data_IF_386372108543
#
_entry.id   IF_386372108543
#
_cell.length_a   1.000
_cell.length_b   1.000
_cell.length_c   1.000
_cell.angle_alpha   90.00
_cell.angle_beta   90.00
_cell.angle_gamma   90.00
#
_symmetry.space_group_name_H-M   'P 1'
#
loop_
_entity.id
_entity.type
_entity.pdbx_description
1 polymer ?
#
# COMPACT_ATOMS: atom_id res chain seq x y z
N UNK A 1 28.83 20.20 -24.53
CA UNK A 1 27.30 19.46 -23.59
C UNK A 1 26.30 20.49 -24.76
N UNK A 2 25.51 19.62 -25.15
CA UNK A 2 24.64 19.64 -26.76
C UNK A 2 23.63 20.83 -26.52
N UNK A 3 22.70 21.65 -27.03
CA UNK A 3 22.31 22.82 -26.87
C UNK A 3 20.69 21.98 -26.71
N UNK A 4 20.31 21.01 -27.14
CA UNK A 4 18.91 20.24 -27.20
C UNK A 4 18.94 19.87 -25.77
N UNK A 5 20.04 19.33 -24.94
CA UNK A 5 19.71 19.15 -23.23
C UNK A 5 19.24 19.99 -22.59
N UNK A 6 19.60 21.28 -22.96
CA UNK A 6 19.30 22.55 -22.20
C UNK A 6 18.11 22.83 -22.68
N UNK A 7 17.52 22.79 -23.33
CA UNK A 7 16.10 23.01 -23.85
C UNK A 7 15.27 22.29 -23.23
N UNK A 8 15.32 20.95 -23.23
CA UNK A 8 14.72 19.84 -22.50
C UNK A 8 14.34 19.80 -20.68
N UNK A 9 15.66 20.49 -20.48
CA UNK A 9 15.16 20.80 -18.94
C UNK A 9 15.00 22.01 -18.56
N UNK A 10 15.03 22.90 -19.40
CA UNK A 10 14.55 24.36 -19.06
C UNK A 10 12.75 24.05 -19.29
N UNK A 11 12.45 23.09 -20.74
CA UNK A 11 10.89 22.45 -20.66
C UNK A 11 10.57 22.22 -19.56
N UNK A 12 11.17 21.31 -18.81
CA UNK A 12 10.96 19.66 -17.96
C UNK A 12 10.44 21.07 -16.50
N UNK A 13 11.32 21.88 -16.50
CA UNK A 13 11.41 22.64 -15.25
C UNK A 13 9.79 23.76 -15.05
N UNK A 14 10.11 24.24 -16.61
CA UNK A 14 8.87 24.97 -17.01
C UNK A 14 7.15 24.14 -16.53
N UNK A 15 7.33 22.58 -16.99
CA UNK A 15 5.75 22.12 -16.59
C UNK A 15 5.98 21.11 -15.69
N UNK A 16 7.00 21.53 -14.70
CA UNK A 16 6.93 21.22 -13.16
C UNK A 16 5.82 22.93 -12.54
N UNK A 17 6.44 23.69 -12.69
CA UNK A 17 6.00 24.75 -11.87
C UNK A 17 4.42 25.57 -12.70
N UNK A 18 4.00 24.23 -13.74
CA UNK A 18 2.40 24.84 -14.18
C UNK A 18 1.73 23.91 -13.77
N UNK A 19 2.47 22.91 -13.24
CA UNK A 19 1.49 21.62 -12.64
C UNK A 19 1.35 21.76 -11.05
N UNK A 20 2.10 22.84 -10.40
CA UNK A 20 1.65 23.54 -9.00
C UNK A 20 0.51 24.52 -8.73
N UNK A 21 -0.30 24.73 -9.33
CA UNK A 21 -1.55 25.75 -9.36
C UNK A 21 -2.89 24.72 -9.15
N UNK A 22 -3.53 24.37 -7.90
CA UNK A 22 -3.98 25.86 -7.27
C UNK A 22 -3.61 25.38 -5.57
N UNK A 23 -2.99 24.96 -4.92
CA UNK A 23 -2.61 25.65 -3.54
C UNK A 23 -2.07 26.39 -2.76
N UNK A 24 -1.92 27.04 -3.15
CA UNK A 24 -1.29 28.11 -2.38
C UNK A 24 -1.62 29.81 -2.44
N UNK A 25 -2.09 30.00 -1.42
CA UNK A 25 -2.97 31.44 -1.15
C UNK A 25 -1.78 31.69 0.03
N UNK A 26 -0.87 31.81 0.04
CA UNK A 26 -0.03 32.14 0.92
C UNK A 26 0.73 33.73 0.81
N UNK A 27 -0.06 34.43 1.51
CA UNK A 27 0.61 36.07 2.04
C UNK A 27 1.81 36.37 1.13
N UNK A 28 1.56 37.24 0.14
CA UNK A 28 3.15 38.48 -0.38
C UNK A 28 4.20 38.35 0.39
N UNK A 29 4.35 38.71 1.47
CA UNK A 29 4.97 38.71 2.59
C UNK A 29 6.10 38.04 2.59
N UNK A 30 5.57 36.49 2.42
CA UNK A 30 6.62 35.22 2.50
C UNK A 30 7.50 34.87 0.96
N UNK A 31 6.93 35.06 -0.03
CA UNK A 31 7.54 35.41 -1.05
C UNK A 31 8.34 35.91 -1.27
N UNK A 32 8.48 36.67 -0.82
CA UNK A 32 9.74 37.55 -1.07
C UNK A 32 11.06 37.73 -0.17
N UNK A 33 11.00 36.63 0.58
CA UNK A 33 11.26 36.44 1.87
C UNK A 33 12.28 35.05 1.74
N UNK A 34 11.60 34.28 0.66
CA UNK A 34 11.94 32.92 0.27
C UNK A 34 12.88 33.28 -1.02
N UNK A 35 12.11 33.68 -1.85
CA UNK A 35 13.29 34.42 -3.29
C UNK A 35 14.52 34.84 -2.91
N UNK A 36 14.61 35.63 -1.34
CA UNK A 36 15.91 36.22 -1.22
C UNK A 36 16.60 34.98 -0.64
N UNK A 37 16.23 34.19 0.56
CA UNK A 37 17.15 32.91 0.41
C UNK A 37 17.06 32.15 -0.62
N UNK A 38 16.83 31.68 -1.08
CA UNK A 38 17.08 31.01 -2.57
C UNK A 38 17.99 31.77 -3.39
N UNK A 39 18.13 33.21 -3.86
CA UNK A 39 18.64 33.65 -4.46
C UNK A 39 20.36 33.46 -3.76
N UNK A 40 20.44 33.50 -2.35
CA UNK A 40 21.61 33.64 -1.36
C UNK A 40 21.85 32.16 -1.77
N UNK A 41 21.60 30.94 -1.49
CA UNK A 41 21.73 29.85 -1.75
C UNK A 41 22.50 29.28 -3.12
N UNK A 42 21.61 29.95 -3.99
CA UNK A 42 22.62 30.05 -5.42
C UNK A 42 24.15 30.76 -5.31
N UNK A 43 24.15 32.00 -5.05
CA UNK A 43 25.18 32.53 -4.76
C UNK A 43 26.03 32.04 -3.70
N UNK A 44 25.94 31.37 -2.85
CA UNK A 44 26.71 30.38 -2.07
C UNK A 44 27.36 29.21 -2.99
N UNK A 45 26.59 28.95 -2.93
CA UNK A 45 27.23 27.35 -4.22
C UNK A 45 27.91 28.14 -5.47
N UNK A 46 27.45 29.37 -5.62
CA UNK A 46 28.71 29.84 -7.01
C UNK A 46 30.14 30.07 -6.47
N UNK A 47 30.08 30.43 -5.01
CA UNK A 47 31.77 31.37 -4.42
C UNK A 47 32.11 29.30 -3.91
N UNK A 48 31.60 28.38 -3.77
CA UNK A 48 32.54 27.27 -2.99
C UNK A 48 33.12 26.72 -4.70
N UNK A 49 32.06 26.89 -6.05
CA UNK A 49 32.86 26.31 -6.77
C UNK A 49 33.88 27.12 -7.70
N UNK A 50 34.69 28.28 -7.31
CA UNK A 50 34.81 29.46 -7.43
C UNK A 50 36.26 28.97 -7.03
N UNK A 51 36.46 28.78 -5.63
CA UNK A 51 38.14 28.53 -4.90
C UNK A 51 38.44 27.23 -5.16
N UNK A 52 38.59 26.07 -6.28
CA UNK A 52 38.98 25.41 -7.02
C UNK A 52 40.20 25.03 -8.03
N UNK A 53 40.62 26.76 -8.25
CA UNK A 53 41.78 26.45 -9.79
C UNK A 53 42.89 26.71 -9.04
N UNK A 54 43.60 25.60 -8.53
CA UNK A 54 44.64 25.51 -8.57
C UNK A 54 45.72 24.49 -9.48
N UNK A 55 46.38 24.68 -10.42
CA UNK A 55 47.16 24.10 -11.39
C UNK A 55 48.33 22.80 -10.60
N UNK A 56 48.34 22.32 -10.72
CA UNK A 56 49.67 20.95 -11.14
C UNK A 56 49.42 19.92 -12.93
N UNK A 57 50.12 20.15 -13.31
CA UNK A 57 50.34 19.19 -14.50
C UNK A 57 50.85 17.75 -13.81
N UNK A 58 49.61 16.72 -14.32
CA UNK A 58 50.22 15.77 -14.29
C UNK A 58 48.86 14.73 -15.10
N UNK A 59 48.55 14.12 -16.07
CA UNK A 59 48.03 13.46 -16.05
C UNK A 59 47.79 11.91 -16.20
N UNK A 60 47.01 11.80 -15.85
CA UNK A 60 46.08 10.27 -15.79
C UNK A 60 45.16 10.19 -16.65
N UNK A 61 45.40 9.02 -17.03
CA UNK A 61 44.32 8.30 -18.15
C UNK A 61 42.99 8.53 -17.32
N UNK A 62 42.11 7.97 -18.50
CA UNK A 62 40.92 7.81 -17.86
C UNK A 62 40.02 6.77 -17.23
N UNK A 63 39.79 7.59 -16.41
CA UNK A 63 38.52 6.89 -15.53
C UNK A 63 37.38 8.04 -15.10
N UNK A 64 36.69 8.35 -16.28
CA UNK A 64 35.33 9.12 -15.77
C UNK A 64 34.36 8.28 -16.53
N UNK A 65 33.85 7.18 -14.97
CA UNK A 65 33.36 6.48 -15.23
C UNK A 65 32.10 7.58 -13.94
N UNK A 66 31.86 8.03 -14.41
CA UNK A 66 30.34 8.64 -14.05
C UNK A 66 29.18 7.77 -12.91
N UNK A 67 29.23 7.45 -12.40
CA UNK A 67 28.21 6.40 -11.64
C UNK A 67 26.80 7.88 -11.83
N UNK A 68 25.95 6.95 -12.77
CA UNK A 68 24.95 7.65 -13.35
C UNK A 68 24.64 6.15 -11.81
N UNK A 69 23.67 6.34 -10.70
CA UNK A 69 23.32 5.50 -9.88
C UNK A 69 22.04 5.16 -10.31
N UNK A 70 22.16 4.03 -11.38
CA UNK A 70 20.75 3.46 -11.94
C UNK A 70 19.88 3.03 -10.94
N UNK A 71 18.35 3.51 -10.45
CA UNK A 71 17.49 3.53 -9.47
C UNK A 71 17.47 1.43 -9.77
N UNK A 72 17.27 1.14 -10.49
CA UNK A 72 17.35 -0.50 -10.85
C UNK A 72 17.92 -1.04 -9.91
N UNK A 73 19.55 -0.76 -10.38
CA UNK A 73 20.93 -1.37 -9.57
C UNK A 73 20.71 -1.26 -7.94
N UNK A 74 19.71 -0.08 -7.54
CA UNK A 74 19.45 -0.05 -6.21
C UNK A 74 18.29 -1.08 -5.48
N UNK A 75 17.33 -0.87 -6.24
CA UNK A 75 16.43 -1.74 -5.50
C UNK A 75 16.46 -3.11 -5.73
N UNK A 76 17.46 -3.94 -6.72
CA UNK A 76 17.77 -5.40 -6.88
C UNK A 76 18.62 -5.53 -6.15
N UNK A 77 19.44 -4.88 -5.07
CA UNK A 77 20.71 -4.46 -3.61
C UNK A 77 20.00 -4.48 -3.28
N UNK A 78 18.77 -4.01 -2.48
CA UNK A 78 18.33 -4.01 -1.48
C UNK A 78 17.55 -5.17 -1.77
N UNK A 79 16.62 -5.73 -2.55
CA UNK A 79 16.12 -6.93 -2.91
C UNK A 79 17.19 -8.60 -2.64
N UNK A 80 18.24 -8.15 -2.97
CA UNK A 80 19.65 -9.14 -2.39
C UNK A 80 19.67 -8.93 -0.91
N UNK A 81 19.59 -7.95 -0.58
CA UNK A 81 19.61 -7.74 0.78
C UNK A 81 18.93 -8.57 1.72
N UNK A 82 17.40 -8.43 1.16
CA UNK A 82 16.40 -8.81 1.82
C UNK A 82 16.50 -10.13 2.05
N UNK A 83 16.98 -10.94 0.83
CA UNK A 83 16.56 -12.43 0.28
C UNK A 83 17.62 -12.90 1.48
N UNK A 84 19.02 -12.51 1.41
CA UNK A 84 20.06 -13.22 2.35
C UNK A 84 20.20 -12.63 3.86
N UNK A 85 19.12 -11.67 4.28
CA UNK A 85 18.97 -11.68 5.81
C UNK A 85 17.97 -12.95 6.42
N UNK A 86 18.71 -13.72 7.41
CA UNK A 86 17.79 -14.32 7.80
C UNK A 86 16.27 -13.66 8.56
N UNK A 87 15.10 -14.31 8.38
CA UNK A 87 13.89 -13.65 9.52
C UNK A 87 14.19 -13.81 10.70
N UNK A 88 14.29 -12.84 11.56
CA UNK A 88 14.53 -13.60 13.03
C UNK A 88 13.50 -14.66 13.64
N UNK A 89 13.73 -15.50 13.92
CA UNK A 89 12.90 -16.56 15.08
C UNK A 89 11.76 -15.81 15.55
N UNK A 90 11.90 -14.85 16.22
CA UNK A 90 10.59 -14.28 16.82
C UNK A 90 9.64 -13.55 15.97
N UNK A 91 9.71 -13.53 14.70
CA UNK A 91 8.46 -13.17 13.68
C UNK A 91 7.46 -14.47 12.79
N UNK A 92 7.79 -15.61 13.86
CA UNK A 92 6.93 -16.70 13.74
C UNK A 92 5.87 -16.43 14.72
N UNK A 93 6.66 -15.64 16.13
CA UNK A 93 5.14 -15.16 17.23
C UNK A 93 3.79 -14.75 16.41
N UNK A 94 4.15 -14.33 15.77
CA UNK A 94 2.90 -13.23 15.35
C UNK A 94 2.77 -13.24 13.92
N UNK A 95 1.19 -13.64 13.15
CA UNK A 95 1.61 -14.09 11.63
C UNK A 95 1.67 -12.95 10.86
N UNK A 96 1.49 -11.49 11.33
CA UNK A 96 1.93 -10.26 10.46
C UNK A 96 3.38 -10.49 10.33
N UNK A 97 4.12 -10.51 11.36
CA UNK A 97 5.86 -10.52 11.19
C UNK A 97 6.14 -11.50 10.38
N UNK A 98 5.45 -12.40 10.52
CA UNK A 98 5.93 -13.87 9.55
C UNK A 98 5.38 -13.27 8.05
N UNK A 99 4.46 -12.62 7.54
CA UNK A 99 3.60 -13.09 6.49
C UNK A 99 4.09 -11.33 5.93
N UNK A 100 4.51 -10.52 6.44
CA UNK A 100 5.85 -9.29 5.40
C UNK A 100 7.15 -9.75 5.52
N UNK A 101 7.56 -10.61 6.38
CA UNK A 101 8.94 -11.35 5.92
C UNK A 101 8.85 -12.39 4.45
N UNK A 102 7.79 -12.77 4.77
CA UNK A 102 7.69 -14.19 3.38
C UNK A 102 6.86 -13.47 2.13
N UNK A 103 6.45 -12.66 2.12
CA UNK A 103 5.93 -11.66 0.96
C UNK A 103 7.03 -11.03 0.35
N UNK A 104 8.01 -10.64 1.00
CA UNK A 104 9.22 -9.56 0.65
C UNK A 104 10.95 -10.38 0.34
N UNK A 105 10.57 -11.96 0.87
CA UNK A 105 11.66 -12.94 0.58
C UNK A 105 11.16 -14.38 0.07
N UNK A 106 11.63 -14.15 -1.95
CA UNK A 106 11.25 -15.36 -2.33
C UNK A 106 11.86 -16.38 -1.92
N UNK A 107 13.29 -16.49 -1.25
CA UNK A 107 13.90 -17.84 -0.67
C UNK A 107 12.96 -18.44 0.65
N UNK A 108 12.61 -17.31 1.48
CA UNK A 108 11.49 -17.68 2.46
C UNK A 108 10.11 -18.18 1.90
N UNK A 109 9.51 -17.41 1.07
CA UNK A 109 8.16 -18.04 0.32
C UNK A 109 9.04 -19.54 0.17
N UNK A 110 9.80 -19.90 -0.93
CA UNK A 110 10.14 -21.39 -1.09
C UNK A 110 10.52 -22.48 0.24
N UNK A 111 10.81 -21.78 1.33
CA UNK A 111 10.95 -22.31 2.42
C UNK A 111 9.91 -22.80 3.41
N UNK A 112 9.13 -21.70 3.21
CA UNK A 112 7.68 -21.99 3.69
C UNK A 112 6.70 -22.33 2.94
N UNK A 113 6.40 -22.84 2.05
CA UNK A 113 5.08 -23.21 1.43
C UNK A 113 5.74 -24.82 1.47
N UNK A 114 4.34 -25.94 1.90
CA UNK A 114 4.37 -27.05 1.69
C UNK A 114 4.53 -27.69 0.02
N UNK A 115 5.49 -28.17 -0.14
CA UNK A 115 4.94 -28.65 -1.25
C UNK A 115 5.17 -30.04 -1.64
N UNK A 116 4.25 -31.11 -2.19
CA UNK A 116 3.36 -30.47 -3.50
C UNK A 116 2.37 -29.61 -3.15
N UNK A 117 2.03 -28.17 -3.48
CA UNK A 117 1.49 -27.18 -3.28
C UNK A 117 -0.32 -27.73 -3.46
N UNK A 118 -0.95 -28.17 -2.97
CA UNK A 118 -2.63 -28.38 -3.86
C UNK A 118 -2.85 -26.56 -3.88
N UNK A 119 -3.54 -26.79 -5.51
CA UNK A 119 -4.28 -25.35 -5.75
C UNK A 119 -5.44 -25.37 -6.24
N UNK A 120 -6.71 -25.50 -5.53
CA UNK A 120 -7.96 -25.78 -6.36
C UNK A 120 -8.64 -24.42 -6.54
N UNK A 121 -8.62 -24.62 -8.41
CA UNK A 121 -10.12 -23.88 -9.01
C UNK A 121 -10.76 -24.19 -9.96
N UNK A 122 -11.93 -23.88 -9.96
CA UNK A 122 -12.98 -24.08 -10.39
C UNK A 122 -13.68 -25.47 -10.18
N UNK A 123 -13.13 -26.16 -8.81
CA UNK A 123 -13.43 -27.31 -8.56
C UNK A 123 -12.53 -28.10 -8.53
N UNK A 124 -11.87 -27.87 -8.86
CA UNK A 124 -10.24 -28.81 -9.49
C UNK A 124 -8.98 -28.77 -8.78
N UNK A 125 -8.82 -29.69 -8.27
CA UNK A 125 -7.35 -29.57 -7.60
C UNK A 125 -6.08 -29.86 -8.29
N UNK A 126 -4.95 -28.98 -9.05
CA UNK A 126 -3.54 -30.00 -9.23
C UNK A 126 -3.28 -29.29 -7.64
N UNK A 127 -1.61 -30.46 -7.98
CA UNK A 127 -0.32 -30.32 -7.01
C UNK A 127 0.65 -29.24 -7.77
N UNK A 128 0.99 -28.06 -6.91
CA UNK A 128 2.16 -27.74 -7.75
C UNK A 128 3.26 -27.85 -7.32
N UNK A 129 4.33 -28.05 -8.25
CA UNK A 129 5.91 -28.38 -7.95
C UNK A 129 6.22 -27.16 -7.25
N UNK A 130 7.64 -27.16 -6.74
CA UNK A 130 8.35 -26.19 -6.10
C UNK A 130 9.04 -25.24 -7.30
N UNK A 131 9.51 -26.00 -8.53
CA UNK A 131 10.04 -25.79 -9.21
C UNK A 131 8.80 -24.67 -10.19
N UNK A 132 7.93 -24.97 -9.86
CA UNK A 132 6.52 -24.49 -11.08
C UNK A 132 5.99 -23.36 -9.83
N UNK A 133 6.81 -22.95 -8.68
CA UNK A 133 6.72 -21.93 -7.82
C UNK A 133 6.78 -20.32 -8.55
N UNK A 134 5.93 -19.82 -8.63
CA UNK A 134 6.22 -18.67 -8.70
C UNK A 134 6.09 -17.36 -7.92
N UNK A 135 6.55 -16.61 -7.62
CA UNK A 135 6.65 -15.58 -6.33
C UNK A 135 5.69 -14.99 -6.30
N UNK A 136 4.77 -14.80 -5.42
CA UNK A 136 3.44 -14.11 -5.06
C UNK A 136 4.50 -12.55 -4.21
N UNK A 137 4.23 -11.30 -5.04
CA UNK A 137 4.58 -10.16 -4.34
C UNK A 137 3.24 -9.68 -3.56
N UNK A 138 1.85 -10.39 -3.46
CA UNK A 138 0.70 -9.85 -2.82
C UNK A 138 0.22 -8.43 -2.94
N UNK A 139 0.24 -7.72 -1.87
CA UNK A 139 0.19 -6.16 -1.71
C UNK A 139 1.80 -5.44 -1.79
N UNK A 140 2.70 -5.76 -1.74
CA UNK A 140 3.86 -5.20 -1.54
C UNK A 140 4.24 -3.96 -2.78
N UNK A 141 3.70 -4.33 -4.01
CA UNK A 141 3.31 -3.34 -5.27
C UNK A 141 2.63 -2.77 -5.09
N UNK A 142 1.38 -2.47 -4.20
CA UNK A 142 0.37 -1.68 -3.67
C UNK A 142 1.47 -0.13 -2.45
N UNK A 143 0.15 0.75 -2.47
CA UNK A 143 0.82 1.99 -1.04
C UNK A 143 0.32 1.53 0.06
N UNK A 144 -1.19 0.47 -0.20
CA UNK A 144 -1.46 -0.02 1.22
C UNK A 144 -2.06 -1.06 0.81
N UNK A 145 -2.59 -2.24 1.75
CA UNK A 145 -3.71 -3.24 1.54
C UNK A 145 -4.46 -2.83 2.65
N UNK A 146 -5.51 -3.62 2.08
CA UNK A 146 -6.59 -3.78 2.87
C UNK A 146 -7.18 -5.05 4.13
N UNK A 147 -8.04 -4.93 4.84
CA UNK A 147 -8.64 -5.88 5.72
C UNK A 147 -10.20 -5.23 5.98
N UNK A 148 -10.95 -6.25 6.45
CA UNK A 148 -12.07 -6.01 6.50
C UNK A 148 -12.51 -7.06 8.09
N UNK A 149 -13.34 -5.91 8.62
CA UNK A 149 -13.94 -6.40 10.37
C UNK A 149 -15.57 -6.31 10.13
N UNK A 150 -15.95 -6.82 11.22
CA UNK A 150 -17.08 -6.52 11.36
C UNK A 150 -17.24 -5.39 12.55
N UNK A 151 -16.05 -5.26 13.30
CA UNK A 151 -15.83 -4.39 15.07
C UNK A 151 -14.56 -4.17 14.77
N UNK A 152 -14.10 -2.85 15.28
CA UNK A 152 -12.96 -2.82 15.73
C UNK A 152 -11.90 -3.85 16.63
N UNK A 153 -13.08 -4.20 17.59
CA UNK A 153 -12.09 -5.48 18.39
C UNK A 153 -11.97 -6.63 17.63
N UNK A 154 -12.19 -6.70 16.39
CA UNK A 154 -11.67 -8.06 15.75
C UNK A 154 -10.49 -7.66 15.08
N UNK A 155 -9.98 -6.21 15.06
CA UNK A 155 -8.77 -5.89 14.69
C UNK A 155 -7.53 -6.46 15.60
N UNK A 156 -7.98 -6.89 17.18
CA UNK A 156 -6.53 -6.96 18.17
C UNK A 156 -6.60 -8.60 17.52
N UNK A 157 -7.26 -9.21 16.81
CA UNK A 157 -6.69 -10.98 16.44
C UNK A 157 -5.52 -10.83 16.03
N UNK A 158 -5.18 -10.40 15.40
CA UNK A 158 -4.01 -9.32 14.55
C UNK A 158 -2.80 -10.17 15.15
N UNK A 159 -2.92 -9.54 16.38
CA UNK A 159 -1.84 -9.43 18.04
C UNK A 159 -1.66 -10.87 18.56
N UNK A 160 -2.72 -11.52 17.95
CA UNK A 160 -2.67 -13.02 19.03
C UNK A 160 -1.53 -13.64 18.38
N UNK A 161 -0.97 -14.17 19.63
CA UNK A 161 0.25 -15.18 19.77
C UNK A 161 -0.33 -16.88 19.58
N UNK A 162 -1.54 -17.50 19.78
CA UNK A 162 -2.02 -18.26 19.81
C UNK A 162 -3.49 -18.80 18.55
N UNK A 163 -2.70 -18.13 17.69
CA UNK A 163 -3.50 -18.32 15.80
C UNK A 163 -2.73 -20.10 15.64
N UNK A 164 -3.30 -21.06 15.36
CA UNK A 164 -3.05 -21.65 14.58
C UNK A 164 -2.94 -22.25 13.42
N UNK A 165 -3.81 -21.19 12.67
CA UNK A 165 -4.18 -20.72 11.34
C UNK A 165 -4.89 -19.86 10.80
N UNK A 166 -4.00 -18.67 9.69
CA UNK A 166 -4.92 -17.41 8.86
C UNK A 166 -4.83 -18.30 7.85
N UNK A 167 -6.15 -17.27 7.14
CA UNK A 167 -6.30 -17.10 5.69
C UNK A 167 -5.84 -16.11 4.91
N UNK A 168 -5.08 -15.49 4.26
CA UNK A 168 -5.24 -14.23 3.49
C UNK A 168 -5.95 -14.34 2.05
N UNK A 169 -6.78 -13.55 1.71
CA UNK A 169 -7.51 -13.19 0.36
C UNK A 169 -7.32 -12.39 -0.59
N UNK A 170 -6.90 -12.87 -1.81
CA UNK A 170 -6.88 -11.67 -2.82
C UNK A 170 -7.75 -12.17 -3.34
N UNK A 171 -8.83 -10.66 -3.16
CA UNK A 171 -10.30 -10.27 -3.72
C UNK A 171 -10.15 -10.00 -5.13
N UNK A 172 -10.52 -10.33 -6.08
CA UNK A 172 -10.80 -9.37 -7.50
C UNK A 172 -12.05 -9.10 -7.38
N UNK A 173 -12.19 -7.97 -7.05
CA UNK A 173 -13.38 -6.73 -7.37
C UNK A 173 -14.76 -7.51 -8.53
N UNK A 174 -13.89 -7.26 -9.63
CA UNK A 174 -14.30 -7.32 -10.94
C UNK A 174 -14.96 -8.51 -11.71
N UNK A 175 -13.88 -9.84 -11.02
CA UNK A 175 -14.37 -11.31 -11.43
C UNK A 175 -15.47 -11.75 -10.32
N UNK A 176 -15.03 -10.97 -9.26
CA UNK A 176 -16.02 -12.05 -8.12
C UNK A 176 -15.48 -12.65 -8.19
N UNK A 177 -14.41 -13.00 -8.00
CA UNK A 177 -13.34 -14.19 -7.01
C UNK A 177 -12.35 -14.16 -6.46
N UNK A 178 -12.15 -14.98 -5.16
CA UNK A 178 -11.48 -14.75 -3.93
C UNK A 178 -10.47 -15.79 -4.42
N UNK A 179 -8.76 -15.69 -3.83
CA UNK A 179 -7.94 -16.79 -4.03
C UNK A 179 -7.76 -16.30 -2.58
N UNK A 180 -7.98 -17.74 -1.56
CA UNK A 180 -7.51 -18.21 -0.62
C UNK A 180 -6.27 -18.64 -0.32
N UNK A 181 -5.37 -18.03 0.33
CA UNK A 181 -3.82 -18.93 0.76
C UNK A 181 -4.00 -18.95 2.33
N UNK A 182 -3.92 -20.12 2.57
CA UNK A 182 -4.07 -20.81 3.86
C UNK A 182 -2.68 -21.26 4.21
N UNK A 183 -2.74 -20.47 5.56
CA UNK A 183 -1.61 -20.98 6.23
C UNK A 183 -1.80 -21.70 7.68
N UNK A 184 -1.13 -22.50 7.92
CA UNK A 184 -1.23 -23.18 9.00
C UNK A 184 0.02 -22.61 10.25
N UNK A 185 -0.08 -23.37 11.25
CA UNK A 185 1.59 -22.82 13.02
C UNK A 185 1.78 -24.01 13.21
N UNK A 186 2.90 -24.95 12.94
CA UNK A 186 3.17 -26.07 13.57
C UNK A 186 4.46 -26.14 13.66
N UNK A 187 4.81 -26.64 14.51
CA UNK A 187 6.68 -26.60 14.88
C UNK A 187 7.24 -25.29 15.24
N UNK A 188 6.53 -24.29 15.80
CA UNK A 188 6.94 -22.28 16.07
C UNK A 188 7.01 -22.22 14.46
N UNK A 189 6.41 -22.16 13.48
CA UNK A 189 6.60 -21.69 12.34
C UNK A 189 5.88 -21.97 11.78
N UNK A 190 5.06 -20.62 10.65
CA UNK A 190 4.12 -20.20 9.51
C UNK A 190 4.23 -21.07 8.35
N UNK A 191 3.48 -21.84 7.69
CA UNK A 191 3.76 -22.27 6.20
C UNK A 191 2.57 -22.19 5.78
N UNK A 192 2.35 -22.13 4.91
CA UNK A 192 1.30 -22.02 3.33
C UNK A 192 1.23 -23.41 3.11
N UNK A 193 -0.05 -23.62 3.31
CA UNK A 193 0.05 -25.16 2.87
C UNK A 193 -1.34 -25.17 1.77
N UNK A 194 -2.31 -24.02 1.34
CA UNK A 194 -2.72 -24.75 -0.03
C UNK A 194 -3.14 -23.09 -0.58
N UNK A 195 -3.86 -23.34 -1.52
CA UNK A 195 -4.66 -21.96 -2.25
C UNK A 195 -5.86 -22.79 -2.88
N UNK A 196 -6.88 -21.94 -2.51
CA UNK A 196 -8.47 -22.13 -2.74
C UNK A 196 -8.54 -21.09 -3.35
N UNK A 197 -9.19 -21.13 -4.77
CA UNK A 197 -10.58 -19.95 -5.14
C UNK A 197 -12.00 -20.21 -5.27
N UNK A 198 -12.35 -19.14 -4.52
CA UNK A 198 -14.21 -19.34 -4.43
C UNK A 198 -14.40 -18.23 -4.68
N UNK A 199 -15.73 -18.51 -5.44
CA UNK A 199 -16.54 -17.56 -5.70
C UNK A 199 -17.18 -16.39 -4.58
N UNK A 200 -17.50 -15.24 -5.00
CA UNK A 200 -18.08 -14.63 -3.61
C UNK A 200 -19.54 -15.42 -2.90
N UNK A 201 -19.81 -15.72 -3.77
CA UNK A 201 -21.32 -16.51 -3.17
C UNK A 201 -20.62 -17.35 -2.00
N UNK A 202 -19.64 -18.05 -2.06
CA UNK A 202 -19.34 -19.33 -1.35
C UNK A 202 -18.06 -18.17 -0.21
N UNK A 203 -17.83 -17.50 -0.22
CA UNK A 203 -17.00 -16.26 0.97
C UNK A 203 -17.86 -15.59 1.92
N UNK A 204 -17.38 -15.89 3.48
CA UNK A 204 -18.28 -15.58 4.42
C UNK A 204 -18.63 -13.97 4.44
N UNK A 205 -17.81 -13.32 3.63
CA UNK A 205 -18.52 -11.81 3.59
C UNK A 205 -19.28 -11.25 1.80
N UNK A 206 -19.82 -12.45 1.40
CA UNK A 206 -20.00 -12.78 0.26
C UNK A 206 -21.31 -11.19 -0.04
N UNK A 207 -22.55 -11.19 0.77
CA UNK A 207 -23.01 -10.20 0.80
C UNK A 207 -22.40 -8.41 0.71
N UNK A 208 -21.39 -8.22 1.74
CA UNK A 208 -20.01 -7.15 1.23
C UNK A 208 -19.35 -7.23 -0.46
N UNK A 209 -19.05 -8.08 -0.19
CA UNK A 209 -18.14 -8.32 -1.32
C UNK A 209 -18.74 -7.92 -2.73
N UNK A 210 -19.91 -8.41 -2.76
CA UNK A 210 -21.19 -8.03 -3.78
C UNK A 210 -21.43 -6.88 -3.75
N UNK A 211 -21.64 -6.02 -2.66
CA UNK A 211 -22.04 -4.50 -2.66
C UNK A 211 -20.48 -3.62 -2.88
N UNK A 212 -19.06 -4.18 -2.32
CA UNK A 212 -17.87 -3.23 -2.63
C UNK A 212 -17.86 -3.37 -4.37
N UNK A 213 -18.11 -4.65 -4.89
CA UNK A 213 -17.76 -4.57 -6.53
C UNK A 213 -18.25 -3.39 -6.53
N UNK A 214 -19.71 -3.01 -6.81
CA UNK A 214 -20.46 -2.07 -7.12
C UNK A 214 -20.40 -0.58 -6.57
N UNK A 215 -19.73 -0.31 -5.61
CA UNK A 215 -19.70 0.68 -4.74
C UNK A 215 -17.99 1.06 -5.41
N UNK A 216 -16.78 0.51 -5.43
CA UNK A 216 -15.61 0.70 -6.10
C UNK A 216 -16.11 0.96 -7.79
N UNK A 217 -16.57 0.51 -8.21
CA UNK A 217 -17.13 0.39 -9.78
C UNK A 217 -17.87 2.08 -10.14
N UNK A 218 -18.80 2.28 -9.08
CA UNK A 218 -19.52 3.60 -9.23
C UNK A 218 -18.62 4.65 -8.14
N UNK A 219 -17.94 4.54 -7.77
CA UNK A 219 -17.15 5.82 -6.92
C UNK A 219 -17.89 6.02 -5.77
N UNK A 220 -18.56 5.06 -4.99
CA UNK A 220 -19.66 5.18 -4.19
C UNK A 220 -20.62 6.36 -4.56
N UNK A 221 -21.35 6.76 -5.78
CA UNK A 221 -22.14 7.19 -6.12
C UNK A 221 -23.45 6.69 -5.57
N UNK A 222 -24.29 7.62 -4.88
CA UNK A 222 -25.55 7.22 -4.51
C UNK A 222 -25.71 5.94 -3.25
N UNK A 223 -24.17 5.77 -3.20
CA UNK A 223 -24.19 4.41 -1.80
C UNK A 223 -23.32 5.07 -0.40
N UNK A 224 -23.17 6.22 0.03
CA UNK A 224 -22.59 7.13 0.69
C UNK A 224 -23.99 7.68 1.77
N UNK A 225 -23.08 8.24 2.55
CA UNK A 225 -24.39 9.25 3.63
C UNK A 225 -23.95 10.20 3.28
N UNK A 226 -24.95 11.33 3.31
CA UNK A 226 -24.65 12.72 2.65
C UNK A 226 -25.13 13.61 4.06
N UNK A 227 -24.73 14.50 4.73
CA UNK A 227 -23.64 14.38 4.27
C UNK A 227 -22.32 13.28 5.26
N UNK A 228 -21.44 13.00 4.92
CA UNK A 228 -20.47 11.70 5.20
C UNK A 228 -19.46 12.47 6.78
N UNK A 229 -20.21 11.47 7.62
CA UNK A 229 -19.08 11.81 9.01
C UNK A 229 -17.62 11.58 8.60
N UNK A 230 -16.64 12.57 9.36
CA UNK A 230 -15.50 12.20 8.96
C UNK A 230 -14.93 12.48 9.98
N UNK A 231 -13.90 11.66 10.26
CA UNK A 231 -12.95 11.75 11.68
C UNK A 231 -11.34 11.11 11.61
N UNK A 232 -10.58 12.69 11.89
CA UNK A 232 -9.45 12.49 11.38
C UNK A 232 -8.50 13.18 11.43
N UNK A 233 -7.62 13.43 10.56
CA UNK A 233 -6.69 14.76 10.09
C UNK A 233 -7.57 16.00 9.47
N UNK A 234 -7.31 17.09 9.96
CA UNK A 234 -7.89 18.48 9.26
C UNK A 234 -7.71 18.41 7.76
N UNK A 235 -8.36 18.42 6.39
CA UNK A 235 -7.91 17.96 5.56
C UNK A 235 -7.81 19.42 4.91
N UNK A 236 -8.08 20.85 5.55
CA UNK A 236 -7.73 21.97 5.62
C UNK A 236 -6.77 23.41 6.36
N UNK A 237 -6.48 22.05 7.21
CA UNK A 237 -5.43 22.12 8.34
C UNK A 237 -4.20 22.10 8.13
N UNK A 238 -3.17 22.34 9.65
CA UNK A 238 -1.87 21.41 9.68
C UNK A 238 -2.34 20.22 9.77
N UNK A 239 -1.37 18.85 9.70
CA UNK A 239 -1.59 17.86 9.65
C UNK A 239 -1.47 16.83 10.97
N UNK A 240 -1.48 17.53 11.91
CA UNK A 240 -1.54 17.45 13.63
C UNK A 240 -2.35 17.78 13.98
N UNK A 241 -3.53 18.50 13.50
CA UNK A 241 -5.46 18.93 13.88
C UNK A 241 -6.07 17.16 13.66
N UNK A 242 -6.42 17.13 14.74
CA UNK A 242 -7.39 16.02 14.29
C UNK A 242 -8.65 16.79 14.94
N UNK A 243 -9.99 16.45 13.43
CA UNK A 243 -11.43 17.21 13.38
C UNK A 243 -12.22 15.90 13.41
N UNK A 244 -13.44 16.67 13.98
CA UNK A 244 -14.80 15.70 13.67
C UNK A 244 -15.54 16.40 12.80
N UNK A 245 -15.59 15.91 11.62
CA UNK A 245 -16.55 16.83 10.42
C UNK A 245 -17.58 16.37 9.70
N UNK A 246 -17.64 16.74 8.50
CA UNK A 246 -18.61 16.08 7.65
C UNK A 246 -17.70 16.15 5.77
N UNK A 247 -17.83 15.40 4.96
CA UNK A 247 -18.03 15.40 3.94
C UNK A 247 -18.90 15.01 2.82
N UNK A 248 -19.18 16.63 2.42
CA UNK A 248 -19.88 16.80 1.23
C UNK A 248 -20.05 15.72 0.11
N UNK A 249 -21.39 15.04 -0.38
CA UNK A 249 -20.88 13.91 -1.46
C UNK A 249 -20.22 14.25 -2.51
N UNK A 250 -20.32 15.53 -2.58
CA UNK A 250 -19.60 15.89 -4.34
C UNK A 250 -17.94 16.08 -4.27
N UNK A 251 -17.85 15.80 -2.60
CA UNK A 251 -16.08 15.66 -2.54
C UNK A 251 -15.92 14.43 -2.20
N UNK A 252 -17.03 13.52 -2.26
CA UNK A 252 -16.36 12.13 -1.67
C UNK A 252 -15.10 11.81 -2.72
N UNK A 253 -15.57 12.00 -4.27
CA UNK A 253 -14.59 11.23 -4.68
C UNK A 253 -12.97 11.52 -4.38
N UNK A 254 -12.44 12.72 -3.59
CA UNK A 254 -11.35 13.21 -2.96
C UNK A 254 -10.73 12.47 -2.34
N UNK A 255 -11.80 11.72 -1.48
CA UNK A 255 -11.04 10.97 -0.08
C UNK A 255 -11.66 9.41 -0.47
N UNK A 256 -11.91 8.94 -1.52
CA UNK A 256 -11.98 8.11 -1.82
C UNK A 256 -10.87 7.22 -1.96
N UNK A 257 -9.79 6.05 -0.73
CA UNK A 257 -9.32 5.39 -1.33
C UNK A 257 -8.83 4.89 -2.94
N UNK A 258 -7.67 4.81 -3.16
CA UNK A 258 -7.45 3.87 -4.55
C UNK A 258 -7.63 2.65 -4.46
N UNK A 259 -8.32 1.95 -5.30
CA UNK A 259 -8.19 0.42 -5.05
C UNK A 259 -7.48 -0.21 -6.68
N UNK A 260 -5.99 -0.24 -6.11
CA UNK A 260 -5.21 -0.62 -7.52
C UNK A 260 -5.84 -2.29 -7.89
N UNK A 261 -5.65 -2.04 -9.80
CA UNK A 261 -6.34 -3.29 -10.19
C UNK A 261 -7.63 -4.00 -10.14
N UNK A 262 -8.43 -3.13 -9.18
CA UNK A 262 -9.69 -3.78 -8.45
C UNK A 262 -9.53 -4.82 -7.77
N UNK A 263 -8.44 -4.74 -6.95
CA UNK A 263 -8.37 -6.34 -6.15
C UNK A 263 -7.71 -5.42 -5.20
N UNK A 264 -8.18 -5.85 -4.28
CA UNK A 264 -8.35 -5.73 -2.27
C UNK A 264 -8.00 -7.10 -2.03
N UNK A 265 -7.38 -6.93 -0.31
CA UNK A 265 -6.93 -7.94 0.26
C UNK A 265 -7.62 -8.19 1.89
N UNK A 266 -8.02 -9.13 2.19
CA UNK A 266 -8.17 -9.48 3.58
C UNK A 266 -7.19 -10.47 3.79
N UNK A 267 -7.29 -10.80 5.55
CA UNK A 267 -6.18 -11.30 6.31
C UNK A 267 -7.84 -11.92 7.49
N UNK A 268 -7.64 -13.37 7.59
CA UNK A 268 -8.87 -14.03 8.26
C UNK A 268 -7.97 -14.77 9.29
N UNK A 269 -7.80 -13.50 10.82
CA UNK A 269 -6.89 -14.32 11.97
C UNK A 269 -8.05 -14.82 12.61
N UNK A 270 -8.64 -15.98 12.06
CA UNK A 270 -9.68 -16.78 12.72
C UNK A 270 -11.18 -15.76 13.56
N UNK A 271 -11.53 -14.42 13.00
CA UNK A 271 -12.23 -13.97 13.51
C UNK A 271 -13.61 -14.83 12.57
N UNK A 272 -14.17 -14.58 13.35
CA UNK A 272 -15.48 -14.98 12.96
C UNK A 272 -17.02 -13.81 12.44
N UNK A 273 -16.79 -14.08 11.39
CA UNK A 273 -17.61 -13.37 10.96
C UNK A 273 -19.02 -13.56 11.08
N UNK A 274 -20.70 -12.67 11.85
CA UNK A 274 -21.30 -12.71 12.06
C UNK A 274 -22.54 -12.70 11.22
N UNK A 275 -23.38 -12.52 11.68
CA UNK A 275 -24.29 -12.09 10.36
C UNK A 275 -24.71 -10.59 10.66
N UNK A 276 -23.40 -9.91 10.63
CA UNK A 276 -23.28 -8.56 11.42
C UNK A 276 -23.85 -7.39 9.84
N UNK A 277 -24.64 -6.48 10.71
CA UNK A 277 -24.85 -5.23 9.69
C UNK A 277 -23.80 -4.46 9.64
N UNK A 278 -22.93 -4.58 9.92
CA UNK A 278 -21.59 -3.74 10.05
C UNK A 278 -20.29 -4.09 9.50
N UNK A 279 -19.46 -3.02 8.38
CA UNK A 279 -18.18 -3.84 8.04
C UNK A 279 -17.47 -2.48 8.19
N UNK A 280 -16.20 -3.08 8.74
CA UNK A 280 -14.86 -1.94 8.84
C UNK A 280 -14.32 -2.45 7.34
N UNK A 281 -14.02 -1.47 5.96
CA UNK A 281 -13.12 -1.76 5.69
C UNK A 281 -12.06 -0.51 5.88
N UNK A 282 -10.94 -1.54 6.04
CA UNK A 282 -9.17 -1.03 6.89
C UNK A 282 -8.47 -0.67 5.43
N UNK A 283 -7.72 0.47 5.09
CA UNK A 283 -6.72 0.67 4.40
C UNK A 283 -5.53 0.59 5.32
N UNK A 284 -4.45 0.35 4.99
CA UNK A 284 -3.52 0.56 6.20
C UNK A 284 -2.32 0.88 4.94
N UNK A 285 -1.61 1.56 4.90
CA UNK A 285 -0.27 1.87 4.28
C UNK A 285 1.08 1.32 4.77
N UNK A 286 1.63 0.59 3.57
CA UNK A 286 2.83 -0.35 4.06
C UNK A 286 4.02 0.50 4.60
N UNK A 287 4.13 1.68 4.59
CA UNK A 287 5.20 2.40 4.77
C UNK A 287 5.32 3.74 5.48
N UNK A 288 4.19 4.30 5.29
CA UNK A 288 3.93 5.46 5.81
C UNK A 288 2.98 5.75 7.80
N UNK A 289 2.21 4.06 8.17
CA UNK A 289 1.85 4.30 9.08
C UNK A 289 -0.03 4.85 8.81
N UNK A 290 -0.32 5.52 7.71
CA UNK A 290 -1.56 5.88 7.16
C UNK A 290 -2.31 5.09 7.58
N UNK A 291 -3.80 5.07 8.40
CA UNK A 291 -4.89 4.15 8.31
C UNK A 291 -6.16 4.94 8.01
N UNK A 292 -7.07 3.97 6.68
CA UNK A 292 -8.41 4.66 6.73
C UNK A 292 -9.17 3.69 7.06
N UNK A 293 -10.08 3.98 7.60
CA UNK A 293 -11.70 3.15 8.08
C UNK A 293 -12.40 4.09 7.21
N UNK A 294 -13.14 2.72 6.81
CA UNK A 294 -14.37 2.65 5.87
C UNK A 294 -15.35 1.93 6.80
N UNK A 295 -16.41 2.74 7.01
CA UNK A 295 -17.42 2.19 8.57
C UNK A 295 -18.83 2.09 7.47
N UNK A 296 -19.01 0.85 7.45
CA UNK A 296 -20.52 0.49 5.83
C UNK A 296 -21.29 -0.17 7.11
N UNK A 297 -22.63 0.38 7.05
CA UNK A 297 -23.51 -0.51 7.69
C UNK A 297 -24.73 -0.85 6.77
N UNK A 298 -25.61 -2.22 7.28
CA UNK A 298 -26.93 -2.68 6.25
C UNK A 298 -27.59 -2.26 6.87
N UNK A 299 -28.96 -1.57 6.23
CA UNK A 299 -30.01 -1.73 6.14
C UNK A 299 -31.16 -2.21 5.22
N UNK A 300 -31.98 -2.49 5.84
CA UNK A 300 -33.05 -3.03 4.75
C UNK A 300 -32.47 -3.91 4.13
N UNK A 301 -31.54 -4.68 3.82
CA UNK A 301 -30.48 -5.61 3.06
C UNK A 301 -29.21 -4.61 2.11
N UNK A 302 -29.77 -3.42 2.13
CA UNK A 302 -28.89 -2.41 1.45
C UNK A 302 -27.43 -2.47 2.24
N UNK A 303 -26.55 -1.78 2.03
CA UNK A 303 -25.19 -1.41 2.32
C UNK A 303 -25.07 0.11 2.09
N UNK A 304 -24.44 0.57 2.91
CA UNK A 304 -24.43 2.41 3.11
C UNK A 304 -22.84 2.34 3.57
N UNK A 305 -22.08 3.44 3.13
CA UNK A 305 -21.06 3.91 3.87
C UNK A 305 -21.43 5.10 4.67
N UNK A 306 -21.23 4.90 5.82
CA UNK A 306 -21.64 5.71 7.70
C UNK A 306 -20.92 6.71 7.66
N UNK A 307 -19.46 6.32 7.87
CA UNK A 307 -18.47 7.23 8.66
C UNK A 307 -17.05 7.06 7.77
N UNK A 308 -16.36 7.69 7.67
CA UNK A 308 -14.60 8.09 7.53
C UNK A 308 -14.32 7.96 8.38
N UNK A 309 -12.79 7.59 8.79
CA UNK A 309 -11.96 7.42 9.89
C UNK A 309 -10.41 7.24 8.94
N UNK A 310 -9.89 8.51 9.86
CA UNK A 310 -8.35 8.60 8.75
C UNK A 310 -7.01 8.34 10.53
N UNK A 311 -5.99 8.23 10.60
CA UNK A 311 -5.52 8.15 11.47
C UNK A 311 -3.90 8.15 11.11
#
# INVERSE_FOLDING_TARGET
MNRKIKLIFILYCLRFTLTLHPYFSISIYNIERMRKLFLLTIALCCVMVGLNTGCTDKKPEALADTLAIDTDTIADTIARIVEETPMPKAADQLFDDFFFNFIANRRLQRARIVFPLPVTRGGKTKMLQKSQWKTEHFFMRQQNYTLIFDNEQQMDNAKSTSLDSVVVEKIYLREGLVDQYAFGHGDGKWRMERINQISFKDNVNASFLNFLQKFFAANGAGMIRNPLPYSGPDPNGEETSHVETTIPAEEWSTFLPTVPDNMIYNILYGQKYGKSQRKILVFRGLSNGIETRLVFKQRHGKWRLEKVKAY
#
